data_IF_339697036664
#
_entry.id   IF_339697036664
#
_cell.length_a   1.000
_cell.length_b   1.000
_cell.length_c   1.000
_cell.angle_alpha   90.00
_cell.angle_beta   90.00
_cell.angle_gamma   90.00
#
_symmetry.space_group_name_H-M   'P 1'
#
loop_
_entity.id
_entity.type
_entity.pdbx_description
1 polymer ?
#
# COMPACT_ATOMS: atom_id res chain seq x y z
N UNK A 1 12.01 -3.19 8.99
CA UNK A 1 11.20 -4.43 9.63
C UNK A 1 10.45 -5.03 8.26
N UNK A 2 9.56 -4.34 7.37
CA UNK A 2 8.82 -4.97 6.73
C UNK A 2 9.59 -5.96 5.30
N UNK A 3 10.81 -5.57 4.94
CA UNK A 3 11.20 -6.19 4.15
C UNK A 3 11.92 -7.78 4.51
N UNK A 4 12.00 -7.89 6.13
CA UNK A 4 12.23 -9.16 6.42
C UNK A 4 11.12 -9.88 6.77
N UNK A 5 10.15 -9.54 6.74
CA UNK A 5 9.06 -9.66 7.23
C UNK A 5 8.38 -10.44 5.50
N UNK A 6 8.76 -9.39 4.77
CA UNK A 6 8.22 -10.33 3.10
C UNK A 6 9.81 -10.81 2.62
N UNK A 7 11.01 -10.99 3.06
CA UNK A 7 12.11 -12.03 2.95
C UNK A 7 11.26 -13.15 3.58
N UNK A 8 11.12 -13.05 4.96
CA UNK A 8 10.18 -14.38 5.63
C UNK A 8 9.00 -15.36 4.59
N UNK A 9 8.54 -14.68 4.18
CA UNK A 9 7.04 -15.19 3.17
C UNK A 9 7.60 -15.57 2.22
N UNK A 10 8.50 -15.14 1.45
CA UNK A 10 8.98 -15.37 -0.24
C UNK A 10 10.26 -16.72 0.45
N UNK A 11 11.05 -16.92 1.24
CA UNK A 11 11.24 -18.24 1.85
C UNK A 11 10.10 -19.08 1.67
N UNK A 12 9.21 -19.16 2.59
CA UNK A 12 8.40 -19.96 3.07
C UNK A 12 7.17 -20.19 1.59
N UNK A 13 6.88 -19.36 0.52
CA UNK A 13 6.68 -19.83 -0.61
C UNK A 13 7.65 -20.17 -1.80
N UNK A 14 8.82 -20.17 -1.44
CA UNK A 14 9.78 -20.54 -2.34
C UNK A 14 10.10 -19.72 -3.75
N UNK A 15 9.74 -18.44 -3.15
CA UNK A 15 9.91 -17.24 -4.25
C UNK A 15 11.21 -16.74 -4.07
N UNK A 16 11.62 -15.99 -5.25
CA UNK A 16 12.69 -15.22 -5.47
C UNK A 16 12.33 -13.74 -4.55
N UNK A 17 13.12 -13.58 -3.93
CA UNK A 17 13.19 -11.91 -3.49
C UNK A 17 13.72 -11.20 -3.91
N UNK A 18 14.56 -11.27 -5.31
CA UNK A 18 15.41 -10.53 -6.06
C UNK A 18 14.31 -9.66 -6.73
N UNK A 19 13.57 -10.90 -7.42
CA UNK A 19 12.35 -10.06 -8.40
C UNK A 19 11.44 -9.76 -8.02
N UNK A 20 10.84 -9.45 -6.42
CA UNK A 20 10.13 -8.44 -6.18
C UNK A 20 11.01 -7.09 -5.65
N UNK A 21 12.52 -7.16 -5.44
CA UNK A 21 13.06 -6.06 -5.42
C UNK A 21 13.09 -5.53 -6.87
N UNK A 22 13.58 -5.99 -7.97
CA UNK A 22 13.29 -5.36 -9.44
C UNK A 22 12.27 -4.82 -9.54
N UNK A 23 11.04 -5.20 -9.32
CA UNK A 23 9.97 -4.88 -9.76
C UNK A 23 9.62 -4.10 -8.86
N UNK A 24 9.89 -3.44 -7.36
CA UNK A 24 9.74 -2.33 -6.82
C UNK A 24 10.86 -1.12 -7.37
N UNK A 25 11.92 -1.34 -8.53
CA UNK A 25 12.83 -0.93 -8.77
C UNK A 25 12.03 -0.31 -9.68
N UNK A 26 11.45 -0.73 -10.67
CA UNK A 26 10.97 -0.71 -11.99
C UNK A 26 9.44 0.16 -11.76
N UNK A 27 8.93 0.29 -10.49
CA UNK A 27 7.80 0.96 -10.21
C UNK A 27 8.84 2.56 -9.76
N UNK A 28 9.26 2.15 -9.14
CA UNK A 28 10.14 3.76 -8.66
C UNK A 28 10.62 4.51 -9.57
N UNK A 29 11.15 3.95 -11.20
CA UNK A 29 11.87 4.77 -12.05
C UNK A 29 10.91 5.26 -12.77
N UNK A 30 9.56 4.90 -12.89
CA UNK A 30 8.38 5.41 -13.63
C UNK A 30 7.61 6.40 -12.35
N UNK A 31 7.64 5.91 -11.03
CA UNK A 31 6.61 6.75 -10.33
C UNK A 31 7.37 7.78 -9.65
N UNK A 32 8.92 7.73 -9.82
CA UNK A 32 9.80 8.46 -8.83
C UNK A 32 10.20 7.98 -7.60
N UNK A 33 10.68 8.25 -6.87
CA UNK A 33 10.26 8.31 -5.17
C UNK A 33 8.71 8.51 -4.96
N UNK A 34 8.20 7.78 -4.14
CA UNK A 34 7.07 7.78 -3.51
C UNK A 34 7.11 9.07 -2.72
N UNK A 35 6.13 9.89 -2.88
CA UNK A 35 6.30 11.21 -2.07
C UNK A 35 5.11 10.93 -1.06
N UNK A 36 4.87 12.03 -0.06
CA UNK A 36 4.18 12.50 0.87
C UNK A 36 2.58 11.21 0.37
N UNK A 37 2.88 10.24 1.07
CA UNK A 37 1.23 9.06 1.41
C UNK A 37 0.65 10.27 2.55
N UNK A 38 -0.88 9.64 2.19
CA UNK A 38 -2.08 10.27 2.80
C UNK A 38 -2.99 9.22 3.12
N UNK A 39 -3.58 9.13 4.82
CA UNK A 39 -3.72 8.23 5.11
C UNK A 39 -5.44 7.56 4.71
N UNK A 40 -5.80 7.80 3.76
CA UNK A 40 -7.50 7.16 3.43
C UNK A 40 -7.29 5.49 3.32
N UNK A 41 -8.52 5.08 3.61
CA UNK A 41 -9.41 3.66 3.07
C UNK A 41 -8.22 3.57 2.14
N UNK A 42 -7.53 1.44 1.84
CA UNK A 42 -6.87 1.12 1.16
C UNK A 42 -8.28 0.44 0.33
N UNK A 43 -8.62 1.28 -1.16
CA UNK A 43 -9.67 0.48 -1.75
C UNK A 43 -9.85 -0.49 -2.95
N UNK A 44 -9.73 -0.76 -4.02
CA UNK A 44 -9.62 -1.76 -5.32
C UNK A 44 -9.67 -3.11 -4.60
N UNK A 45 -9.08 -3.88 -5.39
CA UNK A 45 -9.45 -5.38 -5.64
C UNK A 45 -8.17 -5.52 -5.53
N UNK A 46 -7.09 -5.05 -5.11
CA UNK A 46 -5.57 -6.15 -5.14
C UNK A 46 -5.32 -6.10 -4.00
N UNK A 47 -4.71 -4.19 -3.26
CA UNK A 47 -4.17 -4.73 -1.93
C UNK A 47 -4.82 -5.53 -0.79
N UNK A 48 -5.74 -5.31 -0.32
CA UNK A 48 -6.36 -5.74 1.03
C UNK A 48 -6.78 -7.27 0.14
N UNK A 49 -7.34 -7.59 -0.42
CA UNK A 49 -7.72 -9.42 -0.72
C UNK A 49 -6.45 -10.08 -1.11
N UNK A 50 -5.69 -9.50 -1.67
CA UNK A 50 -4.20 -10.19 -2.17
C UNK A 50 -3.09 -10.41 -0.52
N UNK A 51 -3.34 -9.26 0.39
CA UNK A 51 -3.23 -8.95 1.75
C UNK A 51 -3.72 -10.42 2.29
N UNK A 52 -5.34 -10.65 2.56
CA UNK A 52 -5.76 -12.00 3.03
C UNK A 52 -5.62 -12.88 2.46
N UNK A 53 -5.63 -13.29 1.38
CA UNK A 53 -4.77 -14.50 0.66
C UNK A 53 -3.22 -14.58 1.36
N UNK A 54 -1.90 -13.81 1.09
CA UNK A 54 -1.23 -14.22 1.96
C UNK A 54 -1.17 -13.94 3.32
N UNK A 55 -2.25 -13.80 3.79
CA UNK A 55 -2.50 -14.60 5.31
C UNK A 55 -2.90 -15.74 5.65
N UNK A 56 -3.22 -16.51 4.66
CA UNK A 56 -3.81 -17.84 4.44
C UNK A 56 -2.42 -18.52 4.58
N UNK A 57 -1.74 -18.22 4.15
CA UNK A 57 -0.12 -19.24 3.49
C UNK A 57 0.91 -18.70 4.31
N UNK A 58 0.87 -17.60 5.40
CA UNK A 58 1.74 -17.25 6.02
C UNK A 58 1.17 -16.28 7.23
N UNK A 59 0.78 -16.77 8.32
CA UNK A 59 0.06 -15.99 9.30
C UNK A 59 1.42 -14.69 10.33
N UNK A 60 1.43 -13.52 10.05
CA UNK A 60 2.24 -12.73 10.38
C UNK A 60 1.20 -11.24 10.57
N UNK A 61 1.76 -11.00 11.66
CA UNK A 61 1.76 -9.72 12.85
C UNK A 61 1.36 -8.55 11.52
N UNK A 62 2.36 -8.42 10.70
CA UNK A 62 2.58 -7.67 9.79
C UNK A 62 1.20 -7.43 8.88
N UNK A 63 0.86 -8.39 8.10
CA UNK A 63 -0.48 -8.29 7.58
C UNK A 63 -2.13 -8.24 8.02
N UNK A 64 -1.43 -8.95 9.19
CA UNK A 64 -2.93 -9.10 10.77
C UNK A 64 -3.18 -6.98 10.71
N UNK A 65 -1.69 -6.47 10.99
CA UNK A 65 -2.34 -5.39 11.37
C UNK A 65 -2.60 -4.01 9.75
N UNK A 66 -2.03 -4.43 9.16
CA UNK A 66 -2.55 -4.13 7.47
C UNK A 66 -4.29 -3.72 7.08
N UNK A 67 -4.42 -5.14 7.63
CA UNK A 67 -5.98 -5.51 7.41
C UNK A 67 -6.81 -4.48 8.37
N UNK A 68 -6.44 -5.12 9.54
CA UNK A 68 -7.06 -4.27 10.87
C UNK A 68 -7.00 -2.71 11.00
N UNK A 69 -5.93 -2.08 10.41
CA UNK A 69 -5.54 -1.23 10.20
C UNK A 69 -6.71 -0.25 9.45
N UNK A 70 -7.08 -1.10 8.18
CA UNK A 70 -7.61 -0.77 7.23
C UNK A 70 -9.06 -0.71 7.39
N UNK A 71 -9.32 -1.09 8.04
CA UNK A 71 -10.74 -1.48 8.54
C UNK A 71 -11.27 -1.30 9.64
N UNK A 72 -10.66 -0.35 10.60
CA UNK A 72 -10.63 1.13 11.03
C UNK A 72 -10.53 1.95 10.96
N UNK A 73 -9.72 1.99 9.65
CA UNK A 73 -9.82 3.45 9.00
C UNK A 73 -11.31 2.97 8.18
N UNK A 74 -11.73 2.76 7.89
CA UNK A 74 -12.98 2.26 7.24
C UNK A 74 -14.42 2.99 7.85
N UNK A 75 -14.15 2.73 9.67
CA UNK A 75 -15.11 3.32 10.84
C UNK A 75 -14.65 4.87 11.00
N UNK A 76 -13.16 5.18 11.04
CA UNK A 76 -12.77 6.68 11.52
C UNK A 76 -13.41 7.38 10.34
N UNK A 77 -13.28 6.80 9.35
CA UNK A 77 -14.06 7.82 7.87
C UNK A 77 -15.41 8.66 7.48
N UNK A 78 -16.14 7.86 8.87
CA UNK A 78 -17.50 8.15 9.01
C UNK A 78 -17.48 9.77 9.90
N UNK A 79 -16.57 9.88 10.41
CA UNK A 79 -16.52 11.24 10.94
C UNK A 79 -16.18 12.31 9.89
N UNK A 80 -16.99 13.01 9.87
CA UNK A 80 -16.68 14.32 8.84
C UNK A 80 -15.06 15.23 9.00
N UNK A 81 -14.67 14.98 10.23
CA UNK A 81 -13.58 15.84 10.54
C UNK A 81 -12.58 15.20 9.97
N UNK A 82 -12.50 13.78 10.60
CA UNK A 82 -11.39 12.89 9.74
C UNK A 82 -11.24 12.84 8.42
N UNK A 83 -12.53 13.11 7.96
CA UNK A 83 -12.80 12.65 6.28
C UNK A 83 -12.16 13.79 5.91
N UNK A 84 -12.62 14.96 6.51
CA UNK A 84 -11.95 15.96 5.26
C UNK A 84 -10.45 16.24 5.61
N UNK A 85 -9.95 15.97 6.66
CA UNK A 85 -8.41 16.24 7.18
C UNK A 85 -7.79 15.18 5.81
N UNK A 86 -8.19 14.11 6.07
CA UNK A 86 -7.68 13.13 4.98
C UNK A 86 -8.00 13.40 3.51
N UNK A 87 -8.72 14.47 3.16
CA UNK A 87 -8.90 14.99 1.67
C UNK A 87 -8.21 16.07 1.34
N UNK A 88 -7.77 16.72 2.54
CA UNK A 88 -6.82 17.93 2.54
C UNK A 88 -5.28 17.19 2.35
N UNK A 89 -4.90 16.17 3.39
CA UNK A 89 -3.77 15.39 3.20
C UNK A 89 -3.68 14.77 1.56
N UNK A 90 -4.24 14.38 0.78
CA UNK A 90 -4.42 13.72 -0.05
C UNK A 90 -4.45 15.11 -1.33
N UNK A 91 -4.83 16.06 -1.03
CA UNK A 91 -4.31 17.25 -2.10
C UNK A 91 -3.00 17.65 -1.86
N UNK A 92 -2.56 17.64 -0.22
CA UNK A 92 -1.31 17.81 -0.39
C UNK A 92 -0.32 17.02 -1.12
N UNK A 93 -0.30 15.50 -0.76
CA UNK A 93 0.18 14.37 -1.58
C UNK A 93 0.03 14.50 -3.23
N UNK A 94 -1.01 14.66 -3.46
CA UNK A 94 -1.18 14.63 -5.43
C UNK A 94 -0.28 15.87 -5.70
N UNK A 95 0.23 16.64 -5.38
CA UNK A 95 1.08 18.27 -5.54
C UNK A 95 2.34 17.42 -6.04
N UNK A 96 2.83 16.37 -5.61
CA UNK A 96 4.24 15.68 -5.80
C UNK A 96 4.24 14.50 -6.24
N UNK A 97 2.72 13.92 -6.92
CA UNK A 97 2.69 12.90 -7.70
C UNK A 97 3.38 13.11 -9.16
N UNK A 98 4.07 12.33 -9.68
CA UNK A 98 4.46 12.03 -11.28
C UNK A 98 3.22 12.55 -12.31
N UNK A 99 2.65 13.45 -12.33
CA UNK A 99 1.47 13.91 -13.33
C UNK A 99 1.67 13.01 -14.76
N UNK A 100 2.87 13.35 -15.09
CA UNK A 100 3.00 12.35 -16.18
C UNK A 100 2.86 11.07 -16.59
N UNK A 101 3.01 10.66 -15.48
CA UNK A 101 2.53 8.87 -15.22
C UNK A 101 0.99 8.31 -15.31
N UNK A 102 0.29 9.13 -14.66
CA UNK A 102 -1.31 9.36 -15.09
C UNK A 102 -2.20 9.93 -15.78
N UNK A 103 -1.30 10.70 -16.96
CA UNK A 103 -1.90 11.70 -17.91
C UNK A 103 -1.73 10.51 -19.30
N UNK A 104 -1.39 9.42 -19.39
CA UNK A 104 -1.58 8.45 -19.96
C UNK A 104 -2.78 7.47 -19.58
N UNK A 105 -3.00 7.67 -18.18
CA UNK A 105 -4.15 6.41 -17.98
C UNK A 105 -5.60 7.39 -18.15
N UNK A 106 -5.69 8.24 -18.87
CA UNK A 106 -7.31 8.80 -19.20
C UNK A 106 -7.07 8.76 -21.10
#
# INVERSE_FOLDING_TARGET
>A
ASWQEIHRIARKVNADIKIIAEFVGMVHEVLKDRPIYYPNVIGGHCLIPNTKILKTVYPSKLLEFIIESNEKRREEIKNQEIKNEIEELKQIATKYFNKKYYEKAI
#
